data_IF_023202092218
#
_entry.id   IF_023202092218
#
_cell.length_a   1.000
_cell.length_b   1.000
_cell.length_c   1.000
_cell.angle_alpha   90.00
_cell.angle_beta   90.00
_cell.angle_gamma   90.00
#
_symmetry.space_group_name_H-M   'P 1'
#
loop_
_entity.id
_entity.type
_entity.pdbx_description
1 polymer ?
#
# COMPACT_ATOMS: atom_id res chain seq x y z
N UNK A 1 3.23 -1.46 -17.30
CA UNK A 1 3.15 -1.75 -15.84
C UNK A 1 4.13 -2.37 -15.06
N UNK A 2 4.15 -2.23 -13.71
CA UNK A 2 5.70 -3.05 -13.12
C UNK A 2 4.86 -3.17 -11.47
N UNK A 3 5.12 -4.65 -11.39
CA UNK A 3 4.49 -5.30 -10.12
C UNK A 3 5.34 -4.42 -8.94
N UNK A 4 4.92 -4.34 -7.84
CA UNK A 4 5.46 -3.74 -6.65
C UNK A 4 5.26 -4.52 -5.65
N UNK A 5 6.65 -5.43 -4.64
CA UNK A 5 6.51 -6.51 -3.50
C UNK A 5 5.98 -5.26 -2.32
N UNK A 6 5.50 -6.54 -1.62
CA UNK A 6 5.50 -5.49 -0.34
C UNK A 6 6.86 -5.58 0.35
N UNK A 7 7.72 -5.63 0.27
CA UNK A 7 8.74 -5.03 1.11
C UNK A 7 9.07 -3.37 0.61
N UNK A 8 9.34 -3.02 -0.89
CA UNK A 8 9.50 -1.94 -1.64
C UNK A 8 7.96 -0.90 -0.82
N UNK A 9 6.40 -1.47 -1.15
CA UNK A 9 5.54 -0.47 -0.71
C UNK A 9 5.78 -0.07 1.17
N UNK A 10 6.02 -1.31 1.50
CA UNK A 10 6.29 -1.14 3.04
C UNK A 10 7.47 -0.28 3.77
N UNK A 11 7.97 -0.05 2.65
CA UNK A 11 9.35 1.28 2.93
C UNK A 11 9.03 2.71 2.58
N UNK A 12 8.15 2.36 1.72
CA UNK A 12 7.60 3.57 0.75
C UNK A 12 6.70 4.42 1.40
N UNK A 13 6.14 3.49 2.33
CA UNK A 13 4.58 4.13 2.95
C UNK A 13 5.16 4.32 4.51
N UNK A 14 5.99 3.09 5.05
CA UNK A 14 6.47 3.95 6.60
C UNK A 14 7.57 4.78 6.85
N UNK A 15 8.41 4.83 5.83
CA UNK A 15 9.45 6.19 5.95
C UNK A 15 10.84 5.90 7.15
N UNK A 16 10.57 4.37 7.92
CA UNK A 16 11.58 4.21 9.28
C UNK A 16 12.68 4.27 8.80
N UNK A 17 13.36 4.07 7.51
CA UNK A 17 14.72 4.18 7.22
C UNK A 17 14.53 4.96 6.16
N UNK A 18 15.34 6.17 6.49
CA UNK A 18 15.56 6.90 5.07
C UNK A 18 16.49 6.68 4.29
N UNK A 19 17.04 6.01 4.06
CA UNK A 19 18.02 5.52 2.89
C UNK A 19 17.56 4.44 2.44
N UNK A 20 16.87 3.49 3.01
CA UNK A 20 15.69 2.54 2.09
C UNK A 20 14.19 3.42 1.68
N UNK A 21 13.88 4.37 2.40
CA UNK A 21 12.72 5.43 2.01
C UNK A 21 13.26 5.45 0.17
N UNK A 22 14.46 6.79 0.62
CA UNK A 22 14.69 7.41 -0.43
C UNK A 22 15.03 6.10 -1.73
N UNK A 23 15.50 4.85 -1.64
CA UNK A 23 15.90 3.80 -2.74
C UNK A 23 14.11 3.47 -2.92
N UNK A 24 13.45 2.78 -2.43
CA UNK A 24 12.01 2.56 -2.72
C UNK A 24 11.68 4.12 -3.28
N UNK A 25 11.83 4.99 -2.97
CA UNK A 25 10.71 6.57 -4.02
C UNK A 25 11.28 6.46 -5.36
N UNK A 26 12.74 5.95 -5.38
CA UNK A 26 13.46 6.26 -6.41
C UNK A 26 13.11 5.55 -7.46
N UNK A 27 13.03 4.31 -6.87
CA UNK A 27 12.57 2.90 -8.08
C UNK A 27 11.02 3.08 -8.33
N UNK A 28 10.26 3.83 -7.50
CA UNK A 28 9.07 3.80 -8.15
C UNK A 28 9.10 5.07 -9.16
N UNK A 29 9.84 6.16 -8.37
CA UNK A 29 9.54 7.06 -9.83
C UNK A 29 9.94 7.14 -10.88
N UNK A 30 11.31 6.68 -11.06
CA UNK A 30 11.93 6.01 -12.29
C UNK A 30 10.89 5.42 -12.94
N UNK A 31 10.50 4.30 -12.27
CA UNK A 31 9.39 3.55 -13.52
C UNK A 31 8.03 4.23 -13.86
N UNK A 32 7.94 5.43 -13.26
CA UNK A 32 6.97 6.31 -13.45
C UNK A 32 7.08 7.16 -14.41
N UNK A 33 8.40 7.89 -14.27
CA UNK A 33 9.18 8.37 -15.66
C UNK A 33 9.33 7.84 -16.48
N UNK A 34 9.29 6.53 -16.81
CA UNK A 34 9.48 5.73 -17.86
C UNK A 34 7.90 5.43 -18.77
N UNK A 35 7.23 6.27 -18.06
CA UNK A 35 5.74 5.86 -18.23
C UNK A 35 5.10 4.69 -18.18
N UNK A 36 5.36 4.16 -16.92
CA UNK A 36 4.94 2.72 -16.44
C UNK A 36 4.07 3.12 -15.65
N UNK A 37 3.03 2.61 -15.05
CA UNK A 37 1.74 2.25 -13.83
C UNK A 37 2.60 1.34 -13.13
N UNK A 38 1.95 1.58 -11.73
CA UNK A 38 2.41 0.93 -10.89
C UNK A 38 1.39 -0.09 -10.29
N UNK A 39 1.40 -1.57 -10.75
CA UNK A 39 0.64 -2.28 -9.86
C UNK A 39 0.87 -2.89 -8.45
N UNK A 40 -0.13 -2.99 -8.04
CA UNK A 40 -0.34 -3.47 -6.52
C UNK A 40 -1.27 -4.44 -6.90
N UNK A 41 -0.91 -6.02 -6.31
CA UNK A 41 -1.77 -7.47 -6.49
C UNK A 41 -2.42 -7.18 -4.95
N UNK A 42 -3.65 -8.05 -4.93
CA UNK A 42 -4.55 -8.49 -3.83
C UNK A 42 -3.20 -9.08 -2.94
N UNK A 43 -2.43 -9.68 -2.76
CA UNK A 43 -1.91 -10.54 -2.09
C UNK A 43 -0.48 -9.48 -1.06
N UNK A 44 -0.17 -8.27 -2.43
CA UNK A 44 0.73 -7.55 -1.76
C UNK A 44 0.00 -6.32 -0.64
N UNK A 45 -1.29 -6.19 -1.08
CA UNK A 45 -2.18 -5.12 -0.36
C UNK A 45 -2.54 -6.07 1.40
N UNK A 46 -2.76 -7.09 1.29
CA UNK A 46 -3.01 -8.07 2.69
C UNK A 46 -1.89 -8.25 3.06
N UNK A 47 -0.73 -8.16 2.48
CA UNK A 47 0.35 -8.40 3.28
C UNK A 47 1.11 -6.96 4.02
N UNK A 48 0.73 -6.29 3.02
CA UNK A 48 1.20 -4.69 3.61
C UNK A 48 0.15 -4.31 4.67
N UNK A 49 -0.85 -4.68 4.92
CA UNK A 49 -1.95 -4.29 5.92
C UNK A 49 -0.97 -5.55 6.97
N UNK A 50 -0.81 -6.37 6.92
CA UNK A 50 -0.83 -7.01 8.05
C UNK A 50 0.95 -6.68 8.79
N UNK A 51 2.01 -6.36 7.36
CA UNK A 51 2.91 -6.02 8.32
C UNK A 51 3.11 -4.45 9.23
N UNK A 52 2.03 -3.39 8.55
CA UNK A 52 1.77 -2.09 9.16
C UNK A 52 1.35 -2.47 10.70
N UNK A 53 -0.02 -3.79 10.74
CA UNK A 53 -0.36 -3.94 11.96
C UNK A 53 0.86 -4.22 12.78
N UNK A 54 1.50 -5.57 12.39
CA UNK A 54 2.00 -6.44 13.43
C UNK A 54 3.40 -6.26 13.58
N UNK A 55 4.23 -5.45 13.09
CA UNK A 55 5.63 -5.05 12.73
C UNK A 55 5.70 -3.69 12.69
N UNK A 56 5.03 -3.04 12.96
CA UNK A 56 5.04 -1.22 12.46
C UNK A 56 4.32 -0.77 14.06
N UNK A 57 2.72 -1.52 14.50
CA UNK A 57 1.76 -1.25 15.66
C UNK A 57 1.33 0.14 15.18
N UNK A 58 1.05 0.20 13.73
CA UNK A 58 -0.08 0.84 13.04
C UNK A 58 -1.44 0.77 13.79
N UNK A 59 -2.11 2.20 13.93
CA UNK A 59 -3.57 1.62 14.68
C UNK A 59 -4.34 1.49 13.14
N UNK A 60 -5.50 1.18 13.54
CA UNK A 60 -6.64 0.36 12.46
C UNK A 60 -6.72 1.96 11.43
N UNK A 61 -7.13 2.95 12.11
CA UNK A 61 -7.63 4.42 11.55
C UNK A 61 -6.52 4.72 10.97
N UNK A 62 -5.09 4.61 11.09
CA UNK A 62 -4.03 4.95 10.30
C UNK A 62 -3.71 4.11 8.93
N UNK A 63 -3.98 2.70 9.50
CA UNK A 63 -3.66 1.95 8.43
C UNK A 63 -4.66 1.99 7.49
N UNK A 64 -6.08 2.67 7.69
CA UNK A 64 -6.91 2.60 6.71
C UNK A 64 -6.89 4.14 6.02
N UNK A 65 -6.13 5.14 6.63
CA UNK A 65 -5.95 6.19 6.36
C UNK A 65 -4.69 5.85 4.82
N UNK A 66 -3.77 5.28 5.13
CA UNK A 66 -2.47 5.19 4.26
C UNK A 66 -3.41 4.30 3.14
N UNK A 67 -3.96 3.10 3.16
CA UNK A 67 -4.40 2.45 2.03
C UNK A 67 -5.38 3.25 1.46
N UNK A 68 -6.18 3.92 2.23
CA UNK A 68 -7.37 4.69 1.53
C UNK A 68 -6.38 6.02 0.82
N UNK A 69 -5.68 6.56 1.17
CA UNK A 69 -4.39 7.37 0.55
C UNK A 69 -3.73 6.66 -0.82
N UNK A 70 -3.54 5.65 -0.93
CA UNK A 70 -2.72 4.55 -1.63
C UNK A 70 -4.02 4.41 -2.90
N UNK A 71 -5.24 3.88 -2.87
CA UNK A 71 -6.12 3.80 -3.42
C UNK A 71 -6.57 4.59 -4.71
N UNK A 72 -6.11 6.28 -3.82
CA UNK A 72 -6.78 7.28 -3.99
C UNK A 72 -5.68 7.93 -5.77
N UNK A 73 -4.19 7.42 -5.61
CA UNK A 73 -3.19 7.30 -6.38
C UNK A 73 -3.53 7.29 -7.99
N UNK A 74 -2.99 8.34 -8.68
CA UNK A 74 -3.80 7.84 -10.02
C UNK A 74 -2.84 7.01 -10.60
N UNK A 75 -1.14 7.04 -10.41
CA UNK A 75 -0.19 6.08 -10.79
C UNK A 75 -0.31 4.47 -10.46
N UNK A 76 -0.84 4.28 -9.38
CA UNK A 76 -1.35 2.96 -9.05
C UNK A 76 -2.14 2.18 -9.47
N UNK A 77 -2.50 1.25 -9.83
CA UNK A 77 -3.74 0.29 -10.20
C UNK A 77 -3.56 -0.91 -9.66
N UNK A 78 -4.52 -1.12 -8.85
CA UNK A 78 -5.08 -2.50 -7.98
C UNK A 78 -5.59 -3.54 -8.19
N UNK A 79 -4.98 -4.90 -8.37
CA UNK A 79 -5.92 -5.78 -8.79
C UNK A 79 -7.13 -5.67 -7.62
N UNK A 80 -8.46 -5.65 -8.36
CA UNK A 80 -9.79 -5.86 -8.09
C UNK A 80 -9.46 -4.89 -6.86
N UNK A 81 -9.65 -3.35 -7.29
CA UNK A 81 -10.14 -1.96 -6.61
C UNK A 81 -11.01 -2.31 -6.08
N UNK A 82 -12.41 -2.69 -6.70
CA UNK A 82 -13.62 -2.14 -5.93
C UNK A 82 -14.06 -3.04 -5.28
N UNK A 83 -13.32 -4.34 -4.92
CA UNK A 83 -13.05 -5.39 -3.75
C UNK A 83 -12.59 -4.84 -2.31
N UNK A 84 -11.43 -3.92 -2.79
CA UNK A 84 -10.79 -3.64 -1.75
C UNK A 84 -11.13 -2.28 -1.14
N UNK A 85 -12.02 -1.37 -1.88
CA UNK A 85 -12.53 -0.35 -1.80
C UNK A 85 -13.86 -0.83 -0.39
N UNK A 86 -14.50 -1.69 -0.89
CA UNK A 86 -15.37 -2.26 -0.30
C UNK A 86 -14.96 -2.57 1.08
N UNK A 87 -13.87 -3.67 1.36
CA UNK A 87 -13.01 -4.03 2.34
C UNK A 87 -12.72 -3.16 3.14
N UNK A 88 -12.55 -1.72 3.03
CA UNK A 88 -11.85 -0.69 3.55
C UNK A 88 -13.20 0.11 4.49
N UNK A 89 -14.45 -0.08 3.40
CA UNK A 89 -15.18 0.38 4.17
C UNK A 89 -15.85 -0.33 5.21
N UNK A 90 -15.83 -1.89 5.22
CA UNK A 90 -16.15 -2.47 5.81
C UNK A 90 -15.39 -2.48 7.51
N UNK A 91 -14.54 -2.75 7.10
CA UNK A 91 -13.47 -2.93 7.98
C UNK A 91 -13.55 -1.66 8.67
N UNK A 92 -13.62 -0.44 8.48
CA UNK A 92 -13.61 0.97 8.89
C UNK A 92 -15.20 0.96 10.18
N UNK A 93 -16.34 0.58 9.50
CA UNK A 93 -17.26 0.35 10.06
C UNK A 93 -17.80 -0.92 10.96
N UNK A 94 -16.43 -1.64 11.50
CA UNK A 94 -16.86 -3.21 11.94
C UNK A 94 -15.50 -3.55 13.21
N UNK A 95 -15.34 -4.21 14.08
CA UNK A 95 -14.47 -4.74 14.06
C UNK A 95 -13.36 -5.76 13.93
N UNK A 96 -14.53 -6.10 13.03
CA UNK A 96 -13.60 -7.51 11.98
C UNK A 96 -11.98 -7.28 11.74
N UNK A 97 -11.37 -8.62 11.40
CA UNK A 97 -9.98 -8.18 10.74
C UNK A 97 -10.60 -8.26 9.17
N UNK A 98 -9.30 -6.73 8.97
CA UNK A 98 -9.01 -6.32 7.49
C UNK A 98 -9.58 -7.47 6.82
N UNK A 99 -8.12 -8.58 6.46
CA UNK A 99 -8.45 -10.10 5.29
C UNK A 99 -9.59 -10.74 6.50
#
# INVERSE_FOLDING_TARGET
MIGIDTNVLVRFLTRDDESQYELARSLIQSRLDAGETIFVSLLVVMETEWVLRSRYGLTKPRIIEVLTGLLESRETVFEDESSLEEALFSWRESNADFA
#
